data_IF_670179067576
#
_entry.id   IF_670179067576
#
_cell.length_a   1.000
_cell.length_b   1.000
_cell.length_c   1.000
_cell.angle_alpha   90.00
_cell.angle_beta   90.00
_cell.angle_gamma   90.00
#
_symmetry.space_group_name_H-M   'P 1'
#
loop_
_entity.id
_entity.type
_entity.pdbx_description
1 polymer ?
#
# COMPACT_ATOMS: atom_id res chain seq x y z
N UNK A 1 21.94 -2.08 6.94
CA UNK A 1 20.92 -2.56 7.86
C UNK A 1 20.47 -3.85 7.22
N UNK A 2 20.95 -4.80 7.80
CA UNK A 2 20.70 -5.99 6.83
C UNK A 2 18.89 -6.16 6.17
N UNK A 3 19.43 -5.96 4.95
CA UNK A 3 17.78 -5.70 4.13
C UNK A 3 17.30 -7.07 3.78
N UNK A 4 16.74 -8.07 4.43
CA UNK A 4 15.77 -8.95 4.25
C UNK A 4 14.58 -8.23 4.48
N UNK A 5 13.87 -8.55 3.13
CA UNK A 5 12.41 -8.43 2.60
C UNK A 5 11.33 -9.17 3.54
N UNK A 6 10.46 -9.48 4.16
CA UNK A 6 9.99 -10.76 4.50
C UNK A 6 9.60 -11.43 3.27
N UNK A 7 9.82 -12.73 3.39
CA UNK A 7 9.87 -13.92 2.87
C UNK A 7 8.95 -14.80 2.59
N UNK A 8 8.49 -15.01 4.55
CA UNK A 8 7.26 -15.68 4.67
C UNK A 8 6.31 -14.64 5.57
N UNK A 9 5.30 -14.84 4.60
CA UNK A 9 3.80 -14.23 5.30
C UNK A 9 2.99 -15.07 6.03
N UNK A 10 2.21 -14.96 6.47
CA UNK A 10 0.97 -15.53 7.05
C UNK A 10 -0.47 -15.73 6.12
N UNK A 11 -1.09 -16.76 5.86
CA UNK A 11 -1.89 -16.62 5.00
C UNK A 11 -3.23 -15.63 5.39
N UNK A 12 -3.56 -15.22 6.58
CA UNK A 12 -4.43 -14.27 7.20
C UNK A 12 -4.90 -13.50 5.72
N UNK A 13 -5.88 -13.70 5.80
CA UNK A 13 -6.23 -12.50 5.19
C UNK A 13 -7.39 -11.13 5.67
N UNK A 14 -6.40 -10.01 4.84
CA UNK A 14 -6.80 -8.81 5.80
C UNK A 14 -6.21 -8.19 4.67
N UNK A 15 -6.92 -7.64 3.49
CA UNK A 15 -6.38 -7.19 2.29
C UNK A 15 -6.19 -5.49 2.82
N UNK A 16 -5.09 -4.91 1.80
CA UNK A 16 -4.71 -3.88 2.09
C UNK A 16 -4.99 -3.24 0.68
N UNK A 17 -5.20 -1.62 0.43
CA UNK A 17 -4.74 -1.09 -1.42
C UNK A 17 -3.69 -0.06 -0.91
N UNK A 18 -2.38 -0.52 -1.60
CA UNK A 18 -1.56 -0.39 -1.73
C UNK A 18 -1.56 1.22 -2.74
N UNK A 19 -0.81 2.21 -2.80
CA UNK A 19 -0.62 3.51 -3.08
C UNK A 19 -0.56 3.23 -4.69
N UNK A 20 -0.41 2.11 -5.47
CA UNK A 20 0.15 1.40 -6.40
C UNK A 20 -1.38 1.08 -7.25
N UNK A 21 -2.49 1.17 -6.50
CA UNK A 21 -4.16 0.57 -6.81
C UNK A 21 -3.40 -0.57 -6.85
N UNK A 22 -2.89 -1.50 -5.97
CA UNK A 22 -2.70 -2.98 -5.98
C UNK A 22 -3.14 -3.36 -5.06
N UNK A 23 -4.18 -4.13 -4.71
CA UNK A 23 -4.54 -4.96 -3.48
C UNK A 23 -3.83 -6.04 -2.92
N UNK A 24 -2.98 -6.19 -1.65
CA UNK A 24 -2.06 -6.86 -0.79
C UNK A 24 -3.07 -7.42 -0.49
N UNK A 25 -2.75 -9.21 -0.03
CA UNK A 25 -3.67 -10.40 0.67
C UNK A 25 -3.59 -9.24 1.51
N UNK A 26 -2.11 -9.24 2.17
CA UNK A 26 -2.27 -8.74 3.65
C UNK A 26 -1.22 -7.75 3.78
N UNK A 27 -0.86 -6.72 5.38
CA UNK A 27 -0.09 -6.26 5.35
C UNK A 27 1.33 -6.69 5.13
N UNK A 28 1.72 -7.88 5.40
CA UNK A 28 3.40 -8.59 4.83
C UNK A 28 3.40 -9.23 3.87
N UNK A 29 2.24 -8.83 2.51
CA UNK A 29 2.47 -9.02 1.24
C UNK A 29 2.41 -8.06 0.72
N UNK A 30 2.16 -6.69 1.73
CA UNK A 30 2.40 -5.74 1.48
C UNK A 30 3.97 -5.42 1.40
N UNK A 31 4.65 -4.91 2.79
CA UNK A 31 5.83 -5.11 3.05
C UNK A 31 6.92 -6.08 2.08
N UNK A 32 6.92 -6.78 1.96
CA UNK A 32 7.29 -8.06 1.42
C UNK A 32 7.54 -7.38 -0.09
N UNK A 33 6.09 -6.73 -1.30
CA UNK A 33 6.48 -6.38 -2.11
C UNK A 33 7.30 -4.65 -1.89
N UNK A 34 6.91 -4.00 -0.74
CA UNK A 34 7.03 -2.48 -0.29
C UNK A 34 8.77 -2.64 -0.35
N UNK A 35 9.42 -3.76 0.43
CA UNK A 35 10.91 -3.46 0.17
C UNK A 35 11.43 -4.16 -0.79
N UNK A 36 10.80 -5.07 -2.00
CA UNK A 36 11.42 -5.25 -3.35
C UNK A 36 11.41 -3.76 -3.86
N UNK A 37 10.99 -3.35 -3.94
CA UNK A 37 10.60 -1.90 -4.65
C UNK A 37 11.26 -0.88 -3.85
N UNK A 38 12.00 -1.31 -2.94
CA UNK A 38 12.30 -0.05 -2.10
C UNK A 38 12.34 1.10 -1.27
N UNK A 39 10.51 0.57 -0.58
CA UNK A 39 9.89 0.62 0.06
C UNK A 39 9.40 2.76 -0.47
N UNK A 40 9.04 2.02 -1.72
CA UNK A 40 8.29 3.43 -2.13
C UNK A 40 6.44 3.19 -1.73
N UNK A 41 6.26 2.41 -1.85
CA UNK A 41 4.99 1.87 -1.74
C UNK A 41 4.07 2.51 -0.43
N UNK A 42 3.22 3.21 -0.43
CA UNK A 42 2.45 3.40 1.33
C UNK A 42 1.04 2.34 0.89
N UNK A 43 0.62 1.95 1.94
CA UNK A 43 -0.76 1.83 2.20
C UNK A 43 -1.67 2.95 2.34
N UNK A 44 -2.59 3.28 1.38
CA UNK A 44 -3.21 3.86 0.78
C UNK A 44 -4.75 3.85 1.68
N UNK A 45 -5.09 2.79 2.06
CA UNK A 45 -6.45 2.25 2.88
C UNK A 45 -6.33 0.87 3.09
N UNK A 46 -6.99 0.95 4.72
CA UNK A 46 -7.57 -1.11 4.50
C UNK A 46 -8.60 -1.33 4.01
N UNK A 47 -8.17 -3.18 3.44
CA UNK A 47 -9.56 -3.49 2.81
C UNK A 47 -9.18 -3.44 1.18
N UNK A 48 -9.69 -4.31 -0.01
CA UNK A 48 -9.39 -4.08 -1.05
C UNK A 48 -9.36 -3.02 -1.74
N UNK A 49 -8.50 -2.53 -2.69
CA UNK A 49 -8.82 -1.45 -3.42
C UNK A 49 -9.45 -1.62 -5.25
N UNK A 50 -10.34 -0.37 -4.31
CA UNK A 50 -11.93 -0.20 -5.34
C UNK A 50 -11.83 -0.66 -7.02
N UNK A 51 -12.44 -1.30 -7.79
CA UNK A 51 -12.68 -0.60 -9.02
C UNK A 51 -11.80 0.70 -9.60
N UNK A 52 -11.30 0.93 -10.46
CA UNK A 52 -10.31 1.75 -10.91
C UNK A 52 -9.95 2.56 -9.76
N UNK A 53 -9.29 2.17 -8.66
CA UNK A 53 -8.37 2.56 -7.97
C UNK A 53 -6.78 2.39 -9.21
N UNK A 54 -6.38 3.26 -9.92
CA UNK A 54 -5.11 4.00 -10.41
C UNK A 54 -3.86 3.94 -9.13
N UNK A 55 -3.05 4.07 -9.48
CA UNK A 55 -1.97 5.01 -8.74
C UNK A 55 -2.22 5.75 -8.41
N UNK A 56 -2.02 6.27 -6.95
CA UNK A 56 -2.43 7.90 -6.27
C UNK A 56 -1.44 8.93 -6.96
N UNK A 57 -1.48 9.93 -7.30
CA UNK A 57 -0.37 10.54 -8.16
C UNK A 57 0.00 11.00 -6.18
N UNK A 58 1.36 11.29 -6.36
CA UNK A 58 2.12 11.50 -5.79
C UNK A 58 1.53 12.83 -5.14
N UNK A 59 1.15 12.46 -3.92
CA UNK A 59 0.45 13.62 -3.22
C UNK A 59 0.71 15.21 -3.53
N UNK A 60 0.19 15.90 -4.09
CA UNK A 60 0.37 17.60 -4.02
C UNK A 60 -0.50 17.47 -2.87
N UNK A 61 -0.11 17.81 -1.80
CA UNK A 61 -0.43 18.00 -0.27
C UNK A 61 -1.04 19.39 -0.12
N UNK A 62 -1.97 19.80 -1.55
CA UNK A 62 -2.97 20.45 -0.88
C UNK A 62 -4.29 20.31 0.66
N UNK A 63 -3.98 20.16 1.51
CA UNK A 63 -4.98 20.02 2.55
C UNK A 63 -5.92 21.27 2.35
N UNK A 64 -6.77 21.28 1.28
CA UNK A 64 -7.81 22.19 1.02
C UNK A 64 -8.62 22.51 2.38
N UNK A 65 -9.02 23.56 2.56
CA UNK A 65 -9.76 23.46 3.56
C UNK A 65 -11.18 23.46 3.82
N UNK A 66 -11.17 22.51 5.16
CA UNK A 66 -12.81 22.19 5.19
C UNK A 66 -13.90 23.29 4.28
N UNK A 67 -14.49 22.80 3.46
CA UNK A 67 -15.14 23.84 2.69
C UNK A 67 -16.78 23.73 2.96
N UNK A 68 -17.24 25.15 3.85
CA UNK A 68 -18.58 25.14 4.21
C UNK A 68 -19.13 24.13 5.47
#
# INVERSE_FOLDING_TARGET
>A
MNGRCPEICTADYNPVCGSDGVTYANNCNFQAENCKRGNRLVVRHEGPCRNGEGPSPPGNGNNGPPGS
#
